data_IF_925380884787
#
_entry.id   IF_925380884787
#
_cell.length_a   1.000
_cell.length_b   1.000
_cell.length_c   1.000
_cell.angle_alpha   90.00
_cell.angle_beta   90.00
_cell.angle_gamma   90.00
#
_symmetry.space_group_name_H-M   'P 1'
#
loop_
_entity.id
_entity.type
_entity.pdbx_description
1 polymer ?
#
# COMPACT_ATOMS: atom_id res chain seq x y z
N UNK A 1 -61.03 -71.42 16.69
CA UNK A 1 -61.01 -69.89 17.64
C UNK A 1 -60.34 -69.24 16.93
N UNK A 2 -60.68 -68.26 15.84
CA UNK A 2 -59.64 -67.30 15.17
C UNK A 2 -59.66 -66.26 15.83
N UNK A 3 -58.58 -65.29 15.79
CA UNK A 3 -57.68 -64.17 16.43
C UNK A 3 -57.46 -63.45 15.34
N UNK A 4 -57.68 -62.45 14.75
CA UNK A 4 -57.29 -61.81 14.01
C UNK A 4 -56.34 -61.00 14.47
N UNK A 5 -55.17 -60.86 13.42
CA UNK A 5 -54.49 -59.33 14.26
C UNK A 5 -54.65 -57.54 14.10
N UNK A 6 -55.32 -56.83 14.56
CA UNK A 6 -55.25 -55.50 14.19
C UNK A 6 -54.14 -55.09 13.43
N UNK A 7 -54.31 -54.14 12.52
CA UNK A 7 -53.10 -53.16 11.94
C UNK A 7 -52.70 -52.18 12.74
N UNK A 8 -51.42 -51.89 12.96
CA UNK A 8 -50.83 -51.26 13.32
C UNK A 8 -50.80 -49.48 12.75
N UNK A 9 -51.57 -48.83 13.33
CA UNK A 9 -51.44 -47.17 12.85
C UNK A 9 -50.27 -46.99 12.48
N UNK A 10 -49.79 -46.27 11.35
CA UNK A 10 -48.59 -45.48 10.73
C UNK A 10 -48.77 -43.99 11.76
N UNK A 11 -48.06 -43.45 12.58
CA UNK A 11 -47.75 -42.41 12.32
C UNK A 11 -46.77 -41.96 11.49
N UNK A 12 -47.09 -40.05 11.48
CA UNK A 12 -46.63 -39.62 10.18
C UNK A 12 -45.30 -39.15 9.81
N UNK A 13 -44.79 -39.84 8.70
CA UNK A 13 -43.22 -39.66 8.13
C UNK A 13 -42.88 -38.30 8.86
N UNK A 14 -41.43 -38.42 9.05
CA UNK A 14 -40.60 -37.14 9.42
C UNK A 14 -40.18 -36.68 8.16
N UNK A 15 -40.59 -35.76 7.28
CA UNK A 15 -39.49 -35.59 5.98
C UNK A 15 -37.89 -35.74 6.20
N UNK A 16 -37.47 -36.20 5.26
CA UNK A 16 -35.66 -36.20 5.41
C UNK A 16 -35.71 -34.75 5.55
N UNK A 17 -34.47 -34.48 6.40
CA UNK A 17 -33.19 -33.23 6.54
C UNK A 17 -32.93 -33.11 5.37
N UNK A 18 -33.00 -31.44 5.07
CA UNK A 18 -32.77 -31.37 3.50
C UNK A 18 -30.98 -31.87 3.88
N UNK A 19 -30.31 -31.85 2.82
CA UNK A 19 -28.88 -32.56 2.43
C UNK A 19 -28.34 -30.80 3.05
N UNK A 20 -27.54 -30.57 3.81
CA UNK A 20 -27.03 -28.83 3.65
C UNK A 20 -26.11 -28.88 2.36
N UNK A 21 -26.24 -28.25 1.59
CA UNK A 21 -25.92 -28.35 0.33
C UNK A 21 -24.95 -27.10 0.55
N UNK A 22 -23.36 -28.73 -0.76
CA UNK A 22 -21.96 -27.99 -0.11
C UNK A 22 -21.45 -26.05 -0.22
N UNK A 23 -21.17 -25.60 0.59
CA UNK A 23 -21.36 -24.24 0.83
C UNK A 23 -20.66 -23.55 -0.82
N UNK A 24 -21.58 -23.13 -1.36
CA UNK A 24 -20.64 -22.26 -3.09
C UNK A 24 -19.56 -21.43 -2.54
N UNK A 25 -19.19 -20.96 -1.04
CA UNK A 25 -18.20 -20.30 -1.65
C UNK A 25 -17.48 -20.20 0.06
N UNK A 26 -16.00 -19.95 0.05
CA UNK A 26 -15.49 -20.55 1.06
C UNK A 26 -15.51 -19.42 2.45
N UNK A 27 -15.35 -17.79 1.87
CA UNK A 27 -15.88 -16.84 2.91
C UNK A 27 -16.64 -15.45 2.24
N UNK A 28 -17.21 -15.29 3.00
CA UNK A 28 -18.03 -14.26 2.22
C UNK A 28 -17.90 -12.70 3.58
N UNK A 29 -18.05 -11.59 2.41
CA UNK A 29 -18.29 -10.54 3.61
C UNK A 29 -19.50 -9.90 3.17
N UNK A 30 -20.55 -9.84 4.27
CA UNK A 30 -21.56 -9.35 3.94
C UNK A 30 -22.27 -7.77 4.81
N UNK A 31 -23.04 -7.20 3.89
CA UNK A 31 -23.88 -6.44 4.97
C UNK A 31 -22.97 -4.93 4.98
N UNK A 32 -22.09 -4.95 4.22
CA UNK A 32 -21.06 -3.71 4.17
C UNK A 32 -21.35 -2.78 2.88
N UNK A 33 -20.66 -1.54 2.88
CA UNK A 33 -20.95 -0.71 1.69
C UNK A 33 -19.48 -1.02 1.36
N UNK A 34 -19.32 -1.15 0.12
CA UNK A 34 -18.23 -1.61 -0.90
C UNK A 34 -18.34 -0.05 -1.69
N UNK A 35 -16.52 -0.02 -1.59
CA UNK A 35 -16.17 1.10 -2.10
C UNK A 35 -14.75 0.42 -3.20
N UNK A 36 -15.14 0.09 -4.23
CA UNK A 36 -14.34 -0.27 -5.37
C UNK A 36 -14.13 0.71 -6.90
N UNK A 37 -13.44 1.42 -6.84
CA UNK A 37 -13.59 2.93 -7.79
C UNK A 37 -13.57 2.02 -9.16
N UNK A 38 -12.21 1.17 -9.31
CA UNK A 38 -12.45 0.63 -10.71
C UNK A 38 -13.55 0.32 -11.53
N UNK A 39 -14.27 -0.64 -10.19
CA UNK A 39 -15.76 -0.88 -10.77
C UNK A 39 -16.91 -0.11 -10.79
N UNK A 40 -16.59 1.17 -10.36
CA UNK A 40 -17.37 2.46 -9.96
C UNK A 40 -18.20 2.24 -8.92
N UNK A 41 -18.06 1.07 -8.56
CA UNK A 41 -19.09 0.78 -7.09
C UNK A 41 -18.67 1.44 -5.86
N UNK A 42 -19.98 2.31 -5.45
CA UNK A 42 -20.00 2.77 -3.98
C UNK A 42 -21.54 2.46 -3.47
N UNK A 43 -21.54 1.31 -3.35
CA UNK A 43 -23.01 1.18 -2.59
C UNK A 43 -22.48 -0.38 -1.63
N UNK A 44 -24.07 -0.97 -0.96
CA UNK A 44 -23.73 -1.55 -0.03
C UNK A 44 -23.92 -3.29 -1.41
N UNK A 45 -22.79 -3.86 -1.35
CA UNK A 45 -22.49 -5.00 -2.14
C UNK A 45 -22.20 -6.21 -1.18
N UNK A 46 -22.64 -7.30 -0.91
CA UNK A 46 -22.13 -8.41 -0.35
C UNK A 46 -20.74 -9.02 -1.14
N UNK A 47 -19.67 -9.59 -0.77
CA UNK A 47 -18.39 -10.12 -1.77
C UNK A 47 -18.31 -11.45 -0.85
N UNK A 48 -17.99 -12.48 -2.10
CA UNK A 48 -17.70 -13.77 -1.81
C UNK A 48 -16.27 -13.98 -2.36
N UNK A 49 -15.97 -14.92 -1.97
CA UNK A 49 -14.25 -15.60 -2.24
C UNK A 49 -14.30 -17.14 -2.09
N UNK A 50 -13.66 -17.49 -3.41
CA UNK A 50 -13.38 -18.97 -3.79
C UNK A 50 -12.25 -19.26 -4.70
N UNK A 51 -11.32 -20.00 -3.75
CA UNK A 51 -9.87 -20.90 -3.85
C UNK A 51 -9.44 -19.36 -4.03
N UNK A 52 -9.37 -18.64 -3.31
CA UNK A 52 -8.35 -17.58 -3.27
C UNK A 52 -8.27 -16.23 -3.85
N UNK A 53 -9.62 -16.35 -4.75
CA UNK A 53 -9.81 -15.28 -5.64
C UNK A 53 -11.45 -14.72 -5.53
N UNK A 54 -11.85 -13.64 -5.99
CA UNK A 54 -13.02 -13.13 -5.59
C UNK A 54 -14.12 -14.00 -6.67
N UNK A 55 -15.33 -14.27 -5.86
CA UNK A 55 -16.18 -15.20 -7.06
C UNK A 55 -17.47 -14.36 -7.26
N UNK A 56 -17.66 -13.93 -6.49
CA UNK A 56 -18.94 -13.05 -6.78
C UNK A 56 -18.82 -11.38 -6.05
N UNK A 57 -19.64 -10.82 -6.37
CA UNK A 57 -20.16 -9.03 -5.74
C UNK A 57 -21.72 -9.07 -6.34
N UNK A 58 -22.33 -9.46 -5.47
CA UNK A 58 -23.53 -9.40 -5.20
C UNK A 58 -24.44 -8.15 -4.27
N UNK A 59 -25.85 -7.79 -4.73
CA UNK A 59 -27.12 -6.67 -3.69
C UNK A 59 -26.87 -7.59 -2.37
N UNK A 60 -26.98 -9.00 -2.27
CA UNK A 60 -27.25 -9.77 -1.05
C UNK A 60 -26.26 -11.35 -1.45
N UNK A 61 -26.22 -11.71 -0.04
CA UNK A 61 -25.69 -13.58 -1.01
C UNK A 61 -26.04 -14.15 0.57
N UNK A 62 -26.72 -15.29 0.35
CA UNK A 62 -27.22 -15.63 1.05
C UNK A 62 -25.87 -16.81 2.50
N UNK A 63 -26.17 -16.26 3.34
CA UNK A 63 -25.12 -16.87 4.72
C UNK A 63 -25.11 -18.69 4.21
N UNK A 64 -26.05 -18.79 4.33
CA UNK A 64 -26.00 -20.33 3.57
C UNK A 64 -24.79 -21.00 2.52
N UNK A 65 -24.44 -20.10 1.80
CA UNK A 65 -23.68 -20.34 0.54
C UNK A 65 -22.39 -19.97 1.14
N UNK A 66 -22.29 -19.79 2.40
CA UNK A 66 -20.36 -19.32 2.29
C UNK A 66 -20.27 -20.07 3.58
N UNK A 67 -18.94 -20.87 3.81
CA UNK A 67 -18.29 -21.50 4.95
C UNK A 67 -18.20 -20.71 5.92
N UNK A 68 -17.73 -19.78 5.90
CA UNK A 68 -17.21 -18.46 6.26
C UNK A 68 -17.77 -17.15 6.34
N UNK A 69 -18.20 -16.74 7.55
CA UNK A 69 -19.12 -14.86 7.22
C UNK A 69 -18.20 -13.89 8.14
N UNK A 70 -17.78 -12.89 7.41
CA UNK A 70 -17.43 -11.66 7.73
C UNK A 70 -18.32 -10.72 8.32
N UNK A 71 -19.35 -10.20 9.08
CA UNK A 71 -20.09 -9.04 9.09
C UNK A 71 -19.66 -7.48 8.99
N UNK A 72 -19.89 -7.43 7.93
CA UNK A 72 -19.51 -5.78 7.45
C UNK A 72 -20.54 -4.78 7.80
N UNK A 73 -21.65 -4.78 8.46
CA UNK A 73 -22.67 -4.30 8.58
C UNK A 73 -22.51 -3.12 9.12
N UNK A 74 -22.26 -1.83 8.34
CA UNK A 74 -22.51 -0.10 9.27
C UNK A 74 -20.75 0.16 8.97
N UNK A 75 -20.13 -0.78 7.99
CA UNK A 75 -19.12 -0.94 7.89
C UNK A 75 -18.20 -0.68 6.25
N UNK A 76 -17.48 0.27 5.76
CA UNK A 76 -16.74 0.05 4.31
C UNK A 76 -16.08 -1.30 4.13
N UNK A 77 -16.92 -1.69 3.02
CA UNK A 77 -16.03 -2.93 2.19
C UNK A 77 -14.59 -2.18 0.77
N UNK A 78 -13.07 -2.59 1.32
CA UNK A 78 -12.61 -2.34 0.02
C UNK A 78 -11.70 -2.98 -0.48
N UNK A 79 -11.32 -2.84 -1.89
CA UNK A 79 -9.96 -3.91 -2.32
C UNK A 79 -9.11 -3.75 -1.14
N UNK A 80 -8.33 -5.00 -1.09
CA UNK A 80 -7.10 -5.15 0.03
C UNK A 80 -6.34 -3.77 -0.53
N UNK A 81 -6.02 -3.18 0.25
CA UNK A 81 -4.78 -1.69 0.69
C UNK A 81 -3.35 -2.43 0.01
N UNK A 82 -2.87 -1.38 -0.92
CA UNK A 82 -1.67 -1.66 -1.28
C UNK A 82 -0.82 -0.04 -1.10
N UNK A 83 0.42 -0.29 -0.67
CA UNK A 83 1.05 0.77 0.38
C UNK A 83 2.23 0.17 -0.77
N UNK A 84 2.64 1.84 -1.23
CA UNK A 84 3.51 1.74 -2.54
C UNK A 84 4.82 2.06 -2.09
N UNK A 85 5.06 2.38 -0.72
CA UNK A 85 6.41 3.00 0.09
C UNK A 85 6.55 1.95 1.33
N UNK A 86 7.38 1.33 1.56
CA UNK A 86 8.06 0.58 2.58
C UNK A 86 8.82 0.25 2.82
N UNK A 87 9.62 -0.05 4.08
CA UNK A 87 10.67 -0.84 4.17
C UNK A 87 10.77 -2.20 4.54
N UNK A 88 10.70 -3.16 4.18
CA UNK A 88 10.31 -4.74 4.87
C UNK A 88 10.85 -5.33 4.26
N UNK A 89 12.74 -5.47 4.74
CA UNK A 89 13.85 -6.26 5.21
C UNK A 89 14.15 -6.46 6.33
N UNK A 90 13.70 -6.88 7.56
CA UNK A 90 13.84 -6.80 8.73
C UNK A 90 15.39 -7.28 9.14
N UNK A 91 16.31 -7.40 9.72
CA UNK A 91 17.40 -7.88 9.97
C UNK A 91 18.88 -7.98 8.85
N UNK A 92 18.50 -7.11 7.76
CA UNK A 92 19.15 -6.55 6.60
C UNK A 92 19.71 -4.83 6.93
N UNK A 93 18.40 -4.86 6.22
CA UNK A 93 18.10 -2.93 5.79
C UNK A 93 17.94 -2.71 7.21
N UNK A 94 18.71 -1.43 7.89
CA UNK A 94 18.74 -0.58 9.36
C UNK A 94 17.00 -0.09 9.31
N UNK A 95 16.32 -0.45 8.28
CA UNK A 95 14.52 0.30 8.41
C UNK A 95 14.03 -0.47 8.55
N UNK A 96 14.76 -2.03 8.54
CA UNK A 96 13.48 -3.32 7.96
C UNK A 96 12.56 -3.44 8.73
N UNK A 97 11.32 -3.65 8.73
CA UNK A 97 10.04 -4.06 9.77
C UNK A 97 9.25 -5.18 9.27
N UNK A 98 8.47 -6.21 9.91
CA UNK A 98 7.90 -7.31 9.09
C UNK A 98 6.35 -6.93 8.89
N UNK A 99 5.96 -7.36 7.56
CA UNK A 99 5.08 -7.07 6.90
C UNK A 99 4.36 -7.85 7.24
N UNK A 100 3.94 -8.13 7.62
CA UNK A 100 2.70 -9.39 8.16
C UNK A 100 2.26 -8.27 9.40
N UNK A 101 3.20 -8.25 10.53
CA UNK A 101 2.69 -7.69 11.52
C UNK A 101 2.52 -6.04 11.37
N UNK A 102 2.78 -5.53 10.29
CA UNK A 102 2.63 -3.91 10.61
C UNK A 102 2.07 -3.34 9.08
N UNK A 103 1.67 -4.44 7.96
CA UNK A 103 1.18 -3.71 6.99
C UNK A 103 -0.43 -4.95 7.09
N UNK A 104 -0.70 -6.24 6.78
CA UNK A 104 -1.80 -7.11 6.45
C UNK A 104 -2.05 -6.39 7.74
N UNK A 105 -1.56 -6.52 9.05
CA UNK A 105 -2.76 -6.62 10.32
C UNK A 105 -3.29 -5.39 10.42
N UNK A 106 -3.10 -4.47 9.14
CA UNK A 106 -3.97 -3.11 9.23
C UNK A 106 -4.70 -3.24 7.92
N UNK A 107 -4.66 -4.05 7.08
CA UNK A 107 -5.38 -4.01 5.93
C UNK A 107 -4.54 -4.00 4.51
N UNK A 108 -3.67 -3.60 4.68
CA UNK A 108 -2.90 -3.53 3.76
C UNK A 108 -2.13 -5.39 2.88
N UNK A 109 -2.46 -5.71 2.01
CA UNK A 109 -2.55 -7.00 1.62
C UNK A 109 -1.47 -7.34 0.58
N UNK A 110 -1.16 -5.66 0.18
CA UNK A 110 0.25 -5.68 -0.79
C UNK A 110 0.95 -4.56 -0.16
N UNK A 111 2.41 -4.25 -0.16
CA UNK A 111 3.19 -3.97 0.17
C UNK A 111 4.31 -3.23 -0.49
N UNK A 112 4.80 -2.63 -1.10
CA UNK A 112 6.43 -2.36 -1.88
C UNK A 112 7.16 -2.12 -1.11
N UNK A 113 8.79 -2.69 -1.19
CA UNK A 113 9.69 -2.30 -0.79
C UNK A 113 10.57 -1.54 -1.35
N UNK A 114 10.49 -0.07 -0.64
CA UNK A 114 11.42 0.79 -1.89
C UNK A 114 13.19 1.22 -2.06
N UNK A 115 13.26 0.13 -1.99
CA UNK A 115 14.75 -0.56 -2.28
C UNK A 115 15.81 -0.73 -1.04
N UNK A 116 14.60 -1.05 -0.25
CA UNK A 116 15.98 -1.43 1.17
C UNK A 116 16.94 -2.62 0.80
N UNK A 117 16.73 -2.99 -0.33
CA UNK A 117 17.62 -4.35 -1.17
C UNK A 117 18.10 -3.70 -2.06
N UNK A 118 19.51 -3.85 -2.64
CA UNK A 118 20.55 -3.81 -3.81
C UNK A 118 20.69 -5.06 -4.55
N UNK A 119 21.25 -4.87 -5.26
CA UNK A 119 21.51 -6.92 -6.01
C UNK A 119 21.93 -7.52 -5.63
N UNK A 120 23.40 -6.70 -4.40
CA UNK A 120 23.91 -7.78 -3.70
C UNK A 120 23.21 -8.09 -2.64
N UNK A 121 22.21 -7.44 -2.03
CA UNK A 121 21.64 -8.26 -0.77
C UNK A 121 19.71 -8.37 -1.56
N UNK A 122 19.49 -8.48 -2.48
CA UNK A 122 18.12 -8.64 -2.83
C UNK A 122 17.82 -10.37 -2.80
N UNK A 123 18.78 -11.02 -2.88
CA UNK A 123 18.46 -12.75 -3.04
C UNK A 123 18.61 -13.23 -1.95
N UNK A 124 18.76 -12.42 -0.54
CA UNK A 124 18.38 -12.61 0.63
C UNK A 124 16.51 -12.45 0.93
N UNK A 125 16.37 -10.55 0.42
CA UNK A 125 15.28 -10.68 0.66
C UNK A 125 14.12 -11.48 -0.05
N UNK A 126 14.48 -11.71 -1.48
CA UNK A 126 13.74 -12.91 -2.04
C UNK A 126 13.47 -14.02 -1.24
N UNK A 127 14.55 -14.73 -0.55
CA UNK A 127 13.97 -16.10 -0.18
C UNK A 127 13.82 -15.96 1.34
N UNK A 128 14.30 -14.84 2.13
CA UNK A 128 13.95 -14.87 3.57
C UNK A 128 12.57 -14.44 3.97
N UNK A 129 12.32 -13.22 2.70
CA UNK A 129 10.95 -12.20 3.46
C UNK A 129 10.26 -12.28 2.32
N UNK A 130 10.16 -12.05 1.43
CA UNK A 130 8.99 -11.99 0.07
C UNK A 130 8.45 -13.89 0.37
N UNK A 131 9.75 -14.77 0.05
CA UNK A 131 8.68 -16.13 0.22
C UNK A 131 7.70 -16.30 1.24
N UNK A 132 8.55 -16.26 2.35
CA UNK A 132 7.21 -17.02 3.28
C UNK A 132 6.19 -16.11 4.00
N UNK A 133 6.48 -14.47 3.27
CA UNK A 133 5.36 -13.23 3.60
C UNK A 133 3.81 -13.99 3.11
N UNK A 134 2.93 -13.68 4.05
CA UNK A 134 1.72 -13.92 3.49
C UNK A 134 0.89 -12.18 3.26
N UNK A 135 1.80 -11.24 3.16
CA UNK A 135 1.77 -10.04 2.58
C UNK A 135 2.00 -10.10 1.48
N UNK A 136 1.62 -9.56 0.09
CA UNK A 136 1.67 -9.77 -1.28
C UNK A 136 3.05 -8.36 -0.95
N UNK A 137 4.20 -9.17 -1.46
CA UNK A 137 5.17 -8.16 -1.78
C UNK A 137 5.90 -7.73 -2.90
N UNK A 138 6.27 -6.81 -3.29
CA UNK A 138 6.92 -6.40 -4.40
C UNK A 138 7.87 -5.57 -4.26
N UNK A 139 8.98 -5.12 -4.95
CA UNK A 139 10.07 -4.13 -4.63
C UNK A 139 10.49 -3.21 -5.86
N UNK A 140 10.81 -1.76 -5.03
CA UNK A 140 12.06 -0.93 -6.44
C UNK A 140 13.50 -1.77 -5.42
N UNK A 141 14.32 -1.91 -6.52
CA UNK A 141 15.77 -2.17 -6.33
C UNK A 141 16.48 -0.93 -6.14
N UNK A 142 17.25 -0.79 -5.45
CA UNK A 142 18.16 0.30 -5.09
C UNK A 142 19.27 0.33 -6.17
N UNK A 143 19.54 1.50 -6.31
CA UNK A 143 20.20 1.29 -7.81
C UNK A 143 21.94 1.27 -7.01
N UNK A 144 21.85 1.45 -5.85
CA UNK A 144 23.22 1.02 -5.26
C UNK A 144 23.54 -0.42 -4.79
N UNK A 145 24.08 -1.35 -4.89
CA UNK A 145 24.19 -2.83 -4.77
C UNK A 145 24.25 -3.17 -3.18
N UNK A 146 24.62 -2.50 -2.57
CA UNK A 146 24.05 -2.91 -1.20
C UNK A 146 23.05 -2.55 -0.54
N UNK A 147 22.22 -1.58 -1.23
CA UNK A 147 21.00 -1.28 -0.45
C UNK A 147 20.69 -0.60 0.83
N UNK A 148 19.77 -0.03 1.63
CA UNK A 148 20.22 0.54 3.03
C UNK A 148 20.28 -0.23 3.98
N UNK A 149 21.37 -0.53 4.13
CA UNK A 149 22.18 -1.27 5.07
C UNK A 149 22.34 -0.93 6.44
N UNK A 150 22.94 0.45 6.34
CA UNK A 150 23.67 1.15 7.07
C UNK A 150 23.03 2.30 7.47
N UNK A 151 22.50 3.01 8.91
CA UNK A 151 22.06 4.69 8.94
C UNK A 151 23.36 5.28 8.48
N UNK A 152 24.26 4.76 8.87
CA UNK A 152 25.95 5.66 9.67
C UNK A 152 26.21 5.61 7.96
N UNK A 153 26.05 4.46 6.81
CA UNK A 153 27.06 4.47 5.95
C UNK A 153 25.89 4.69 4.82
N UNK A 154 25.61 5.89 4.18
CA UNK A 154 24.67 6.04 3.24
C UNK A 154 25.58 5.18 2.01
N UNK A 155 24.32 4.54 1.55
CA UNK A 155 23.97 3.71 0.21
C UNK A 155 24.78 3.97 -0.99
N UNK A 156 25.23 5.18 -1.01
CA UNK A 156 25.87 5.92 -2.23
C UNK A 156 26.92 6.89 -1.81
N UNK A 157 27.63 6.56 -0.11
CA UNK A 157 28.55 7.52 0.19
C UNK A 157 30.00 6.99 -0.63
N UNK A 158 29.73 5.70 -1.14
CA UNK A 158 30.84 5.62 -2.51
C UNK A 158 30.05 5.68 -3.76
N UNK A 159 29.86 6.69 -4.57
CA UNK A 159 29.26 6.47 -5.80
C UNK A 159 29.62 5.03 -7.30
N UNK A 160 30.51 4.38 -6.55
CA UNK A 160 30.60 3.33 -7.39
C UNK A 160 30.10 2.28 -7.13
N UNK A 161 29.24 2.25 -6.14
CA UNK A 161 28.19 1.42 -5.15
C UNK A 161 27.14 1.22 -6.19
N UNK A 162 26.81 2.63 -7.30
CA UNK A 162 25.56 2.22 -7.92
C UNK A 162 25.96 1.88 -9.69
N UNK A 163 25.74 0.67 -9.50
CA UNK A 163 25.72 -0.29 -10.81
C UNK A 163 24.64 -0.60 -11.52
N UNK A 164 24.39 0.12 -12.74
CA UNK A 164 23.08 -0.29 -13.37
C UNK A 164 23.38 -1.21 -14.11
N UNK A 165 24.12 -2.25 -14.40
CA UNK A 165 24.08 -3.70 -15.46
C UNK A 165 23.85 -4.81 -13.78
N UNK A 166 24.57 -5.00 -12.73
CA UNK A 166 23.64 -5.12 -12.06
C UNK A 166 22.34 -5.35 -11.80
N UNK A 167 21.92 -4.10 -11.58
CA UNK A 167 20.90 -3.61 -11.48
C UNK A 167 19.74 -4.28 -12.79
N UNK A 168 20.16 -3.96 -13.82
CA UNK A 168 19.60 -4.79 -14.85
C UNK A 168 19.06 -6.34 -14.68
N UNK A 169 20.32 -6.81 -14.33
CA UNK A 169 20.51 -8.24 -14.47
C UNK A 169 19.60 -8.86 -13.14
N UNK A 170 19.26 -8.18 -11.93
CA UNK A 170 18.54 -8.86 -10.96
C UNK A 170 17.31 -8.45 -11.50
N UNK A 171 16.82 -6.94 -12.09
CA UNK A 171 15.86 -6.93 -12.07
C UNK A 171 14.79 -8.05 -13.54
N UNK A 172 15.83 -8.30 -14.29
CA UNK A 172 15.56 -9.45 -15.58
C UNK A 172 15.50 -10.61 -15.22
N UNK A 173 16.19 -11.28 -14.20
CA UNK A 173 15.77 -12.36 -12.87
C UNK A 173 14.66 -12.40 -12.60
N UNK A 174 14.43 -11.06 -12.01
CA UNK A 174 13.21 -11.07 -10.86
C UNK A 174 12.06 -10.48 -10.77
N UNK A 175 11.37 -10.41 -12.66
CA UNK A 175 10.04 -9.45 -12.92
C UNK A 175 9.10 -9.48 -12.27
N UNK A 176 9.04 -11.35 -11.69
CA UNK A 176 7.57 -11.42 -10.93
C UNK A 176 8.08 -10.25 -9.34
N UNK A 177 8.73 -10.04 -8.76
CA UNK A 177 9.29 -9.25 -7.76
C UNK A 177 9.28 -7.99 -8.10
N UNK A 178 10.51 -7.45 -8.75
CA UNK A 178 10.92 -6.23 -8.95
C UNK A 178 10.50 -5.46 -9.56
N UNK A 179 9.87 -4.46 -9.36
CA UNK A 179 8.88 -3.42 -10.39
C UNK A 179 9.47 -2.38 -10.61
N UNK A 180 10.82 -2.05 -10.51
CA UNK A 180 11.71 -0.42 -11.12
C UNK A 180 12.97 -0.47 -10.07
N UNK A 181 13.67 0.64 -10.03
CA UNK A 181 14.92 1.32 -9.43
C UNK A 181 14.26 1.99 -8.63
N UNK A 182 15.22 2.00 -7.33
CA UNK A 182 15.09 2.97 -6.58
C UNK A 182 16.05 4.04 -6.10
N UNK A 183 16.24 4.96 -6.00
CA UNK A 183 17.26 6.16 -5.78
C UNK A 183 16.81 7.12 -4.82
N UNK A 184 17.95 6.62 -3.97
CA UNK A 184 17.53 8.27 -2.77
C UNK A 184 18.91 9.61 -3.31
N UNK A 185 18.83 10.86 -3.47
CA UNK A 185 19.89 12.02 -3.53
C UNK A 185 20.26 12.92 -2.82
N UNK A 186 19.48 12.16 -1.56
CA UNK A 186 19.76 13.07 0.14
C UNK A 186 21.48 12.89 0.51
N UNK A 187 21.80 14.12 0.78
CA UNK A 187 22.95 14.54 1.35
C UNK A 187 23.46 13.24 2.15
N UNK A 188 22.51 13.16 3.18
CA UNK A 188 23.10 11.78 4.21
C UNK A 188 24.03 10.63 3.32
N UNK A 189 23.23 10.18 2.42
CA UNK A 189 23.20 8.93 1.61
C UNK A 189 24.00 9.10 0.88
N UNK A 190 24.16 10.03 0.21
CA UNK A 190 25.09 10.75 -1.39
C UNK A 190 26.18 11.17 -1.18
N UNK A 191 27.46 10.95 -1.72
CA UNK A 191 28.69 11.74 -1.87
C UNK A 191 28.06 12.97 -2.42
N UNK A 192 29.14 13.95 -2.20
CA UNK A 192 28.90 15.27 -2.79
C UNK A 192 29.61 15.20 -4.28
N UNK A 193 30.30 14.27 -4.75
CA UNK A 193 30.95 13.91 -5.87
C UNK A 193 29.82 13.71 -6.87
N UNK A 194 28.87 12.79 -6.41
CA UNK A 194 27.85 12.49 -7.18
C UNK A 194 26.94 13.14 -8.04
N UNK A 195 26.72 14.09 -7.47
CA UNK A 195 25.26 15.14 -8.41
C UNK A 195 23.97 14.36 -8.23
N UNK A 196 23.60 14.32 -9.91
CA UNK A 196 22.75 14.01 -9.86
C UNK A 196 23.01 12.22 -10.81
N UNK A 197 24.37 11.86 -10.75
CA UNK A 197 24.81 10.98 -11.41
C UNK A 197 24.20 9.79 -10.84
N UNK A 198 24.06 9.32 -9.16
CA UNK A 198 22.77 8.43 -9.71
C UNK A 198 21.94 8.21 -10.00
N UNK A 199 20.91 9.11 -10.07
CA UNK A 199 19.61 9.45 -10.83
C UNK A 199 20.31 8.83 -12.75
N UNK A 200 20.73 9.28 -13.45
CA UNK A 200 20.93 9.01 -14.36
C UNK A 200 21.47 7.63 -14.28
N UNK A 201 21.99 6.82 -13.45
CA UNK A 201 22.09 5.32 -13.71
C UNK A 201 21.30 4.43 -13.34
N UNK A 202 20.39 5.36 -12.27
CA UNK A 202 18.99 4.90 -12.50
C UNK A 202 18.02 4.76 -13.20
N UNK A 203 18.18 5.60 -14.48
CA UNK A 203 17.34 6.00 -15.45
C UNK A 203 17.77 4.96 -16.15
N UNK A 204 19.28 4.94 -16.16
CA UNK A 204 19.84 3.79 -17.82
C UNK A 204 19.51 2.56 -17.52
N UNK A 205 19.64 1.62 -16.18
CA UNK A 205 19.16 0.56 -15.80
C UNK A 205 17.39 0.49 -15.74
N UNK A 206 16.99 1.43 -15.75
CA UNK A 206 15.00 1.40 -15.15
C UNK A 206 14.47 0.79 -17.51
N UNK A 207 15.38 1.95 -17.84
CA UNK A 207 15.35 1.87 -19.39
C UNK A 207 15.76 0.93 -20.24
N UNK A 208 16.65 -0.24 -19.84
CA UNK A 208 17.41 -1.34 -20.01
C UNK A 208 16.05 -2.30 -19.88
N UNK A 209 15.66 -2.03 -18.41
CA UNK A 209 14.73 -2.85 -17.85
C UNK A 209 13.08 -2.68 -18.51
N UNK A 210 12.79 -1.63 -18.91
CA UNK A 210 11.44 -0.86 -19.18
C UNK A 210 10.60 -0.62 -18.14
N UNK A 211 10.99 -0.38 -16.67
CA UNK A 211 10.73 0.21 -15.81
C UNK A 211 11.12 1.25 -15.51
N UNK A 212 10.15 1.39 -14.24
CA UNK A 212 10.29 3.61 -13.77
C UNK A 212 11.35 3.00 -12.87
N UNK A 213 11.67 4.90 -12.33
CA UNK A 213 12.29 5.31 -11.51
C UNK A 213 11.86 5.59 -9.90
N UNK A 214 11.74 5.40 -9.02
CA UNK A 214 11.28 6.31 -7.70
C UNK A 214 12.35 6.82 -7.40
N UNK A 215 12.22 8.03 -7.30
CA UNK A 215 13.21 8.97 -6.48
C UNK A 215 12.75 9.82 -5.01
N UNK A 216 13.54 9.81 -4.03
CA UNK A 216 13.26 10.51 -2.88
C UNK A 216 14.42 12.22 -3.32
N UNK A 217 13.67 12.88 -3.23
CA UNK A 217 14.44 13.98 -3.77
C UNK A 217 14.90 15.00 -2.50
N UNK A 218 14.84 14.35 -1.61
CA UNK A 218 14.86 15.61 -0.27
C UNK A 218 16.24 16.47 -0.13
N UNK A 219 16.65 17.16 0.47
CA UNK A 219 18.23 17.58 0.99
C UNK A 219 19.35 17.27 0.33
N UNK A 220 19.39 16.88 -0.99
CA UNK A 220 20.25 16.82 -2.08
C UNK A 220 21.85 17.98 -2.20
N UNK A 221 22.33 17.41 -2.25
CA UNK A 221 23.85 18.13 -2.50
C UNK A 221 23.62 19.70 -3.01
N UNK A 222 22.44 20.03 -3.75
CA UNK A 222 22.78 21.73 -4.51
C UNK A 222 21.80 21.42 -5.94
N UNK A 223 21.29 19.89 -6.26
CA UNK A 223 20.36 19.85 -7.03
C UNK A 223 18.84 20.22 -6.58
N UNK A 224 18.84 21.24 -6.95
CA UNK A 224 17.35 22.17 -7.13
C UNK A 224 16.11 20.74 -7.43
N UNK A 225 14.84 20.72 -6.95
CA UNK A 225 13.92 19.67 -6.94
C UNK A 225 13.24 20.12 -8.77
N UNK A 226 13.57 21.20 -9.14
CA UNK A 226 13.13 21.29 -10.80
C UNK A 226 14.16 20.73 -11.20
N UNK A 227 15.12 20.90 -11.02
CA UNK A 227 16.38 19.70 -12.04
C UNK A 227 15.65 18.29 -11.73
N UNK A 228 15.75 17.84 -10.79
CA UNK A 228 15.28 16.27 -10.30
C UNK A 228 14.21 16.07 -11.52
N UNK A 229 13.02 16.86 -11.09
CA UNK A 229 11.69 16.70 -11.90
C UNK A 229 12.00 16.76 -13.04
N UNK A 230 12.45 18.08 -13.56
CA UNK A 230 12.55 18.32 -14.82
C UNK A 230 13.55 16.72 -15.74
N UNK A 231 14.88 16.13 -14.87
CA UNK A 231 14.74 14.28 -15.52
C UNK A 231 13.94 13.18 -15.49
N UNK A 232 13.11 13.21 -14.95
CA UNK A 232 12.24 12.54 -14.62
C UNK A 232 11.43 12.42 -16.12
N UNK A 233 11.08 11.03 -16.47
CA UNK A 233 9.98 10.94 -17.47
C UNK A 233 8.18 10.18 -17.10
N UNK A 234 7.31 9.88 -18.03
CA UNK A 234 6.49 9.56 -17.79
C UNK A 234 6.56 8.04 -17.26
N UNK A 235 5.67 8.06 -16.15
CA UNK A 235 5.86 6.63 -15.00
C UNK A 235 6.44 6.51 -13.83
N UNK A 236 7.58 7.58 -14.05
CA UNK A 236 8.78 7.70 -12.77
C UNK A 236 7.85 8.22 -11.67
N UNK A 237 8.54 8.06 -10.36
CA UNK A 237 7.45 8.58 -9.23
C UNK A 237 8.43 9.55 -8.41
N UNK A 238 8.07 10.20 -8.13
CA UNK A 238 8.50 11.23 -7.43
C UNK A 238 7.81 11.44 -5.47
N UNK A 239 8.51 10.58 -4.43
CA UNK A 239 7.84 10.47 -3.47
C UNK A 239 8.40 11.66 -2.62
N UNK A 240 8.22 11.79 -1.25
CA UNK A 240 8.30 12.51 0.02
C UNK A 240 7.29 13.83 -0.97
N UNK A 241 6.25 13.96 -1.80
CA UNK A 241 5.97 14.97 -2.42
C UNK A 241 5.45 15.87 -1.31
N UNK A 242 5.25 15.80 0.18
CA UNK A 242 4.97 16.92 0.69
C UNK A 242 5.42 17.12 2.09
N UNK A 243 7.08 17.07 1.72
CA UNK A 243 7.84 17.65 2.83
C UNK A 243 8.04 18.78 3.40
N UNK A 244 8.25 19.13 4.59
CA UNK A 244 8.90 20.49 4.67
C UNK A 244 9.96 21.01 4.79
N UNK A 245 11.00 20.47 4.23
CA UNK A 245 12.16 21.08 3.98
C UNK A 245 12.65 21.74 2.99
N UNK A 246 13.19 22.71 2.99
CA UNK A 246 13.54 23.85 1.25
C UNK A 246 13.61 22.92 0.05
N UNK A 247 13.75 23.37 -0.71
CA UNK A 247 13.66 22.63 -2.17
C UNK A 247 12.35 21.71 -2.24
N UNK A 248 11.63 21.98 -1.34
CA UNK A 248 10.27 21.02 -1.76
C UNK A 248 9.40 21.53 -3.08
N UNK A 249 7.90 20.91 -3.02
CA UNK A 249 7.42 21.22 -3.99
C UNK A 249 6.33 22.56 -4.46
N UNK A 250 6.49 23.39 -3.24
CA UNK A 250 6.30 24.89 -3.10
C UNK A 250 7.30 25.31 -3.03
N UNK A 251 6.77 27.25 -3.75
CA UNK A 251 7.98 27.54 -3.80
C UNK A 251 8.28 28.84 -2.31
N UNK A 252 9.11 29.93 -2.30
CA UNK A 252 9.20 30.96 -1.25
C UNK A 252 7.72 31.51 -0.84
N UNK A 253 6.89 31.86 -1.83
CA UNK A 253 5.57 31.85 -1.66
C UNK A 253 4.43 31.43 -1.51
N UNK A 254 5.02 30.20 -1.15
CA UNK A 254 4.06 28.73 -1.31
C UNK A 254 3.01 28.41 -2.17
N UNK A 255 3.83 28.73 -3.61
CA UNK A 255 3.05 28.32 -4.60
C UNK A 255 3.70 27.19 -5.36
N UNK A 256 2.92 26.34 -5.70
CA UNK A 256 3.43 25.22 -6.93
C UNK A 256 4.36 25.51 -7.66
N UNK A 257 5.67 25.17 -7.55
CA UNK A 257 5.95 25.41 -8.56
C UNK A 257 6.20 24.84 -10.05
N UNK A 258 5.82 25.48 -10.95
CA UNK A 258 6.02 25.43 -12.47
C UNK A 258 6.48 23.89 -13.04
N UNK A 259 7.74 23.36 -12.57
CA UNK A 259 8.56 22.36 -12.85
C UNK A 259 7.52 21.38 -11.97
N UNK A 260 6.83 21.17 -11.00
CA UNK A 260 6.28 20.14 -10.86
C UNK A 260 5.27 19.95 -11.51
N UNK A 261 4.45 21.28 -11.92
CA UNK A 261 3.46 20.98 -12.45
C UNK A 261 3.35 20.49 -13.94
N UNK A 262 4.26 21.06 -13.96
CA UNK A 262 4.96 20.29 -15.93
C UNK A 262 5.55 18.74 -15.43
N UNK A 263 5.46 18.46 -14.46
CA UNK A 263 6.33 16.71 -14.80
C UNK A 263 4.87 15.96 -14.61
N UNK A 264 3.85 16.69 -13.86
CA UNK A 264 2.76 16.17 -13.55
C UNK A 264 2.14 15.87 -14.69
N UNK A 265 2.17 16.83 -15.64
CA UNK A 265 1.56 17.17 -17.02
C UNK A 265 2.09 15.56 -17.52
N UNK A 266 3.70 15.87 -17.67
CA UNK A 266 4.12 14.94 -17.93
C UNK A 266 4.03 13.33 -17.73
N UNK A 267 3.18 12.83 -16.41
CA UNK A 267 2.75 11.68 -16.30
C UNK A 267 4.06 10.97 -15.32
N UNK A 268 4.63 12.16 -14.62
CA UNK A 268 5.29 11.65 -13.37
C UNK A 268 4.26 11.73 -12.39
N UNK A 269 4.60 10.30 -11.89
CA UNK A 269 3.70 10.45 -10.27
C UNK A 269 4.14 10.94 -8.77
N UNK A 270 3.26 11.70 -8.45
CA UNK A 270 4.05 12.07 -6.65
C UNK A 270 2.80 11.35 -5.86
N UNK A 271 4.15 10.68 -5.30
CA UNK A 271 3.73 9.43 -4.12
C UNK A 271 3.99 10.57 -2.85
N UNK A 272 3.46 10.48 -1.78
CA UNK A 272 3.05 11.18 -0.41
C UNK A 272 4.34 10.51 0.33
N UNK A 273 4.81 9.06 0.35
CA UNK A 273 5.72 8.69 1.52
C UNK A 273 6.09 9.41 2.30
N UNK A 274 5.05 9.41 3.28
CA UNK A 274 4.77 10.06 4.71
C UNK A 274 6.45 10.09 5.56
N UNK A 275 6.76 8.87 5.99
CA UNK A 275 7.96 8.93 6.80
C UNK A 275 7.99 9.88 7.88
N UNK A 276 9.54 9.68 8.26
CA UNK A 276 9.55 10.40 9.80
C UNK A 276 10.08 11.89 9.61
N UNK A 277 10.34 12.12 7.98
CA UNK A 277 10.51 13.62 8.21
C UNK A 277 10.07 13.92 7.03
N UNK A 278 8.96 13.84 5.95
CA UNK A 278 9.14 13.97 5.00
C UNK A 278 6.96 13.99 4.65
N UNK A 279 6.16 14.30 5.56
CA UNK A 279 5.14 15.05 5.36
C UNK A 279 4.96 16.26 5.98
N UNK A 280 4.29 17.03 5.81
CA UNK A 280 4.05 18.36 6.45
C UNK A 280 2.54 18.95 5.73
N UNK A 281 1.69 18.81 7.01
CA UNK A 281 0.33 19.18 7.18
C UNK A 281 0.16 20.79 6.37
N UNK A 282 1.16 21.97 6.89
CA UNK A 282 1.19 22.61 5.54
C UNK A 282 0.93 22.72 4.51
N UNK A 283 2.43 21.74 4.02
CA UNK A 283 3.02 22.11 2.76
C UNK A 283 1.83 21.27 1.91
N UNK A 284 0.95 20.10 2.37
CA UNK A 284 0.01 19.51 2.07
C UNK A 284 -1.34 20.33 1.31
N UNK A 285 -1.71 20.80 3.12
CA UNK A 285 -2.79 21.29 2.23
C UNK A 285 -2.42 22.91 1.15
N UNK A 286 -1.25 23.53 1.61
CA UNK A 286 -0.96 24.54 0.71
C UNK A 286 -1.10 23.91 -1.53
N UNK A 287 -0.70 22.75 -1.20
CA UNK A 287 -0.53 22.02 -2.37
C UNK A 287 -1.79 21.35 -2.98
N UNK A 288 -2.39 20.87 -2.04
CA UNK A 288 -3.78 20.31 -2.09
C UNK A 288 -4.61 21.55 -3.16
N UNK A 289 -4.70 22.41 -2.25
CA UNK A 289 -5.81 23.38 -2.43
C UNK A 289 -5.53 24.56 -3.73
N UNK A 290 -4.55 23.76 -4.64
CA UNK A 290 -3.44 24.15 -5.63
C UNK A 290 -3.64 23.29 -6.61
N UNK A 291 -4.14 22.16 -6.64
CA UNK A 291 -4.93 21.01 -7.49
C UNK A 291 -3.44 19.74 -7.56
N UNK A 292 -2.21 20.16 -6.91
CA UNK A 292 -1.63 19.21 -6.92
C UNK A 292 -2.22 17.90 -5.58
N UNK A 293 -2.78 17.03 -6.34
CA UNK A 293 -3.11 15.58 -5.68
C UNK A 293 -2.11 14.46 -5.66
N UNK A 294 -1.80 14.20 -4.53
CA UNK A 294 -0.76 12.72 -4.77
C UNK A 294 -1.60 11.39 -5.89
N UNK A 295 -0.49 11.18 -6.33
CA UNK A 295 -0.89 9.78 -7.06
C UNK A 295 -1.44 8.92 -6.24
N UNK A 296 -0.90 8.25 -5.34
CA UNK A 296 -0.47 7.62 -4.49
C UNK A 296 -0.45 7.77 -2.97
N UNK A 297 -1.19 7.67 -1.82
CA UNK A 297 -1.21 7.76 -0.58
C UNK A 297 0.12 6.19 0.08
N UNK A 298 1.02 6.54 0.42
CA UNK A 298 1.93 5.46 0.97
C UNK A 298 2.78 6.41 2.17
N UNK A 299 3.43 5.13 3.05
CA UNK A 299 3.51 5.55 4.53
C UNK A 299 5.04 5.58 4.75
N UNK A 300 5.76 5.20 3.31
CA UNK A 300 7.35 5.14 4.03
C UNK A 300 7.57 4.54 5.50
N UNK A 301 6.74 3.67 5.99
CA UNK A 301 6.60 2.78 6.90
C UNK A 301 7.96 2.02 7.53
N UNK A 302 8.49 2.44 8.14
CA UNK A 302 10.05 1.45 8.95
C UNK A 302 10.10 1.84 10.44
N UNK A 303 10.78 1.45 10.94
CA UNK A 303 11.49 0.79 12.20
C UNK A 303 11.55 2.20 12.90
N UNK A 304 11.97 3.35 12.30
CA UNK A 304 11.65 5.06 13.36
C UNK A 304 10.60 5.61 13.30
N UNK A 305 9.35 5.11 12.59
CA UNK A 305 8.34 5.72 12.39
C UNK A 305 6.98 5.09 12.59
N UNK A 306 6.85 3.54 12.78
CA UNK A 306 6.41 2.38 13.45
C UNK A 306 5.40 2.97 14.45
N UNK A 307 5.95 3.42 15.18
CA UNK A 307 5.65 4.16 16.74
C UNK A 307 4.95 5.50 16.75
N UNK A 308 5.04 6.18 15.43
CA UNK A 308 4.98 7.56 15.18
C UNK A 308 5.78 8.41 14.47
N UNK A 309 5.97 9.08 13.81
CA UNK A 309 4.08 9.87 13.50
C UNK A 309 3.34 9.83 12.15
N UNK A 310 4.05 8.23 11.83
CA UNK A 310 3.54 7.10 10.87
C UNK A 310 2.28 6.44 11.26
N UNK A 311 2.80 5.45 12.55
CA UNK A 311 1.60 4.18 12.92
C UNK A 311 1.21 3.25 11.27
N UNK A 312 0.32 3.78 10.84
CA UNK A 312 0.10 2.88 9.60
C UNK A 312 -0.13 3.41 8.31
N UNK A 313 -0.78 2.74 7.39
CA UNK A 313 -1.58 2.79 6.05
C UNK A 313 -2.53 4.05 6.40
N UNK A 314 -3.86 3.84 7.42
CA UNK A 314 -5.24 4.24 7.76
C UNK A 314 -4.73 4.98 9.06
N UNK A 315 -3.79 5.32 9.34
CA UNK A 315 -3.46 7.14 9.87
C UNK A 315 -3.19 8.00 8.59
N UNK A 316 -2.38 7.47 7.94
CA UNK A 316 -2.04 8.35 6.41
C UNK A 316 -3.42 8.63 5.81
N UNK A 317 -3.79 7.33 6.17
CA UNK A 317 -5.31 7.80 4.72
C UNK A 317 -6.67 8.90 5.90
N UNK A 318 -5.84 8.74 7.69
CA UNK A 318 -7.34 9.91 8.57
C UNK A 318 -6.69 11.28 8.17
N UNK A 319 -5.52 11.32 7.88
CA UNK A 319 -4.23 12.68 7.21
C UNK A 319 -5.52 13.29 6.33
N UNK A 320 -5.53 12.02 5.18
CA UNK A 320 -6.13 12.60 4.38
C UNK A 320 -7.87 13.07 4.64
N UNK A 321 -8.48 12.31 5.13
CA UNK A 321 -9.13 12.63 5.39
C UNK A 321 -9.63 13.88 6.20
N UNK A 322 -9.09 14.07 6.86
CA UNK A 322 -8.87 15.43 7.58
C UNK A 322 -8.59 17.12 6.72
N UNK A 323 -8.16 16.50 5.70
CA UNK A 323 -7.38 17.73 4.63
C UNK A 323 -8.66 17.83 3.73
N UNK A 324 -9.81 16.62 3.70
CA UNK A 324 -10.91 16.79 2.82
C UNK A 324 -10.77 16.50 1.44
N UNK A 325 -9.97 15.43 1.50
CA UNK A 325 -10.42 14.86 0.17
C UNK A 325 -11.65 13.92 0.67
N UNK A 326 -12.43 13.27 -0.65
CA UNK A 326 -13.08 12.97 -0.53
C UNK A 326 -13.01 11.20 -0.58
N UNK A 327 -13.91 10.29 0.18
CA UNK A 327 -13.44 9.13 1.07
C UNK A 327 -12.96 8.08 -0.46
N UNK A 328 -14.11 8.27 -1.40
CA UNK A 328 -13.44 7.46 -2.44
C UNK A 328 -12.24 7.91 -3.16
N UNK A 329 -11.87 9.04 -2.96
CA UNK A 329 -10.34 9.56 -3.51
C UNK A 329 -9.22 8.70 -3.08
N UNK A 330 -9.89 8.97 -1.64
CA UNK A 330 -9.09 8.10 -0.69
C UNK A 330 -8.62 6.66 -0.95
N UNK A 331 -9.86 6.44 -1.23
CA UNK A 331 -9.63 4.62 -1.11
C UNK A 331 -9.21 4.64 -2.71
N UNK A 332 -9.17 5.42 -3.83
CA UNK A 332 -8.53 5.31 -5.26
C UNK A 332 -7.15 4.71 -4.99
N UNK A 333 -6.47 6.21 -4.05
CA UNK A 333 -5.93 6.53 -3.73
C UNK A 333 -4.44 5.25 -3.18
N UNK A 334 -5.28 4.65 -2.65
CA UNK A 334 -4.43 3.34 -1.47
C UNK A 334 -4.85 1.40 -2.32
N UNK A 335 -5.84 2.19 -3.58
CA UNK A 335 -6.16 0.34 -4.07
C UNK A 335 -5.66 0.76 -5.64
N UNK A 336 -6.49 1.14 -6.65
CA UNK A 336 -6.74 1.23 -7.76
C UNK A 336 -5.44 2.19 -8.25
N UNK A 337 -5.11 3.52 -7.60
CA UNK A 337 -3.86 4.00 -8.58
C UNK A 337 -2.71 3.56 -8.06
N UNK A 338 -2.46 2.77 -7.05
CA UNK A 338 -0.86 1.99 -7.08
C UNK A 338 -1.09 0.40 -7.69
N UNK A 339 -2.55 0.18 -7.88
CA UNK A 339 -2.12 -1.04 -8.85
C UNK A 339 -1.58 -0.70 -9.93
N UNK A 340 -2.12 0.63 -10.93
CA UNK A 340 -1.59 1.00 -11.98
C UNK A 340 -0.41 1.15 -12.11
N UNK A 341 -0.22 1.75 -10.92
CA UNK A 341 1.99 2.21 -10.64
C UNK A 341 2.58 1.20 -11.15
N UNK A 342 1.87 0.45 -10.41
CA UNK A 342 3.09 -1.39 -10.34
C UNK A 342 2.48 -1.88 -11.33
N UNK A 343 1.57 -1.54 -12.58
CA UNK A 343 1.06 -2.28 -13.37
C UNK A 343 0.79 -3.39 -13.26
N UNK A 344 -0.47 -3.88 -12.45
CA UNK A 344 -1.03 -4.92 -11.63
C UNK A 344 -2.84 -4.96 -11.47
N UNK A 345 -3.08 -3.57 -11.61
CA UNK A 345 -4.67 -3.96 -11.82
C UNK A 345 -5.38 -4.88 -12.68
N UNK A 346 -6.25 -5.09 -11.58
CA UNK A 346 -7.37 -6.50 -12.25
C UNK A 346 -6.77 -7.36 -11.50
N UNK A 347 -5.32 -7.58 -11.59
CA UNK A 347 -4.74 -8.95 -10.00
C UNK A 347 -5.16 -8.67 -8.78
N UNK A 348 -4.61 -7.05 -8.34
CA UNK A 348 -4.92 -6.21 -7.36
C UNK A 348 -5.34 -4.96 -7.29
N UNK A 349 -6.39 -4.23 -6.27
CA UNK A 349 -6.91 -2.61 -6.46
C UNK A 349 -7.80 -2.92 -6.88
N UNK A 350 -9.08 -3.67 -7.03
CA UNK A 350 -10.27 -4.54 -6.81
C UNK A 350 -10.89 -5.51 -6.23
N UNK A 351 -11.78 -5.69 -6.39
CA UNK A 351 -13.04 -6.63 -6.22
C UNK A 351 -13.80 -7.17 -7.27
N UNK A 352 -13.08 -6.72 -8.13
CA UNK A 352 -14.01 -7.81 -9.51
C UNK A 352 -13.76 -9.50 -9.34
N UNK A 353 -14.69 -9.64 -9.99
CA UNK A 353 -14.77 -11.12 -10.15
C UNK A 353 -13.26 -11.64 -10.92
N UNK A 354 -13.20 -12.64 -10.40
CA UNK A 354 -11.53 -13.13 -10.86
C UNK A 354 -10.28 -12.56 -10.44
N UNK A 355 -10.04 -11.46 -9.55
CA UNK A 355 -9.06 -10.74 -9.08
C UNK A 355 -9.03 -12.03 -7.85
N UNK A 356 -7.51 -11.32 -7.40
CA UNK A 356 -7.09 -11.79 -5.90
C UNK A 356 -8.22 -11.49 -4.85
N UNK A 357 -8.34 -12.26 -4.08
CA UNK A 357 -9.24 -12.74 -3.02
C UNK A 357 -8.57 -11.06 -1.43
N UNK A 358 -8.12 -10.57 -2.08
CA UNK A 358 -8.06 -9.49 -1.07
C UNK A 358 -8.83 -8.15 -0.91
N UNK A 359 -9.15 -8.31 0.51
CA UNK A 359 -10.14 -7.60 0.79
C UNK A 359 -9.57 -6.52 2.06
N UNK A 360 -10.39 -5.11 2.77
CA UNK A 360 -10.53 -5.00 4.00
C UNK A 360 -11.47 -4.58 4.36
N UNK A 361 -11.93 -4.29 5.61
CA UNK A 361 -13.18 -3.98 6.39
C UNK A 361 -12.84 -3.01 7.13
N UNK A 362 -13.07 -1.80 6.87
CA UNK A 362 -12.98 -0.77 7.53
C UNK A 362 -13.81 -0.06 8.24
N UNK A 363 -13.75 0.46 9.63
CA UNK A 363 -14.51 1.04 10.48
C UNK A 363 -14.14 2.95 10.00
N UNK A 364 -15.22 3.48 10.32
CA UNK A 364 -14.71 5.53 10.80
C UNK A 364 -15.28 5.43 11.79
N UNK A 365 -13.69 5.32 12.46
CA UNK A 365 -13.95 5.74 14.47
C UNK A 365 -14.65 7.17 14.16
N UNK A 366 -15.67 7.15 15.23
CA UNK A 366 -16.07 8.98 15.23
C UNK A 366 -14.96 9.15 16.78
N UNK A 367 -14.91 10.34 17.06
CA UNK A 367 -14.00 10.82 18.44
C UNK A 367 -12.71 11.71 17.85
N UNK A 368 -12.44 12.12 18.90
CA UNK A 368 -11.43 13.34 18.55
C UNK A 368 -10.22 12.50 18.56
N UNK A 369 -8.68 12.62 17.47
CA UNK A 369 -8.20 11.66 17.67
C UNK A 369 -6.75 12.86 17.24
N UNK A 370 -6.04 13.30 17.67
CA UNK A 370 -4.80 13.94 17.58
C UNK A 370 -3.83 13.54 16.50
N UNK A 371 -4.11 13.68 15.11
CA UNK A 371 -3.03 13.26 14.02
C UNK A 371 -1.73 14.19 13.71
N UNK A 372 -0.66 13.75 13.87
CA UNK A 372 0.65 14.73 14.05
C UNK A 372 1.52 14.14 12.44
N UNK A 373 1.55 15.25 12.23
CA UNK A 373 2.97 15.20 10.89
C UNK A 373 4.13 15.24 11.42
N UNK A 374 5.21 15.21 10.16
CA UNK A 374 6.71 14.53 10.71
C UNK A 374 7.21 15.91 11.35
N UNK A 375 6.76 17.06 11.51
CA UNK A 375 7.36 18.54 11.83
C UNK A 375 6.64 18.80 13.40
N UNK A 376 6.05 17.41 13.86
CA UNK A 376 5.30 17.80 15.41
C UNK A 376 4.25 18.63 15.23
N UNK A 377 3.43 19.05 14.19
CA UNK A 377 2.45 20.11 13.44
C UNK A 377 1.24 18.95 13.79
N UNK A 378 0.27 19.65 15.04
CA UNK A 378 -1.12 18.44 15.23
C UNK A 378 -2.27 18.78 14.86
N UNK A 379 -3.19 18.64 13.99
CA UNK A 379 -4.75 18.50 13.84
C UNK A 379 -5.93 17.40 14.44
N UNK A 380 -6.48 17.69 14.81
CA UNK A 380 -7.52 16.95 15.79
C UNK A 380 -9.10 16.95 14.27
N UNK A 381 -8.90 15.27 14.40
CA UNK A 381 -9.39 14.18 13.13
C UNK A 381 -10.84 13.69 14.05
N UNK A 382 -11.77 14.47 13.68
CA UNK A 382 -12.84 14.04 14.02
C UNK A 382 -13.52 12.46 13.83
N UNK A 383 -12.94 12.03 12.61
CA UNK A 383 -12.99 10.94 11.90
C UNK A 383 -11.76 9.92 11.82
N UNK A 384 -11.84 8.95 12.02
CA UNK A 384 -10.19 8.02 11.79
C UNK A 384 -10.79 6.64 11.56
N UNK A 385 -9.56 6.27 10.41
CA UNK A 385 -10.10 4.86 9.77
C UNK A 385 -9.68 4.13 10.93
N UNK A 386 -10.29 2.52 10.86
CA UNK A 386 -9.71 1.34 11.63
C UNK A 386 -9.65 0.00 11.04
N UNK A 387 -9.23 -0.88 10.71
CA UNK A 387 -9.21 -1.94 10.36
C UNK A 387 -9.82 -2.97 11.23
N UNK A 388 -11.37 -3.36 10.47
CA UNK A 388 -12.24 -4.37 11.19
C UNK A 388 -11.78 -5.68 11.06
N UNK A 389 -11.60 -5.92 10.16
CA UNK A 389 -11.04 -7.48 9.64
C UNK A 389 -10.08 -7.70 7.62
N UNK A 390 -9.49 -8.59 7.54
CA UNK A 390 -8.75 -8.43 6.66
C UNK A 390 -8.62 -9.79 5.78
N UNK A 391 -9.27 -10.12 4.47
CA UNK A 391 -9.07 -11.20 3.79
C UNK A 391 -7.47 -11.11 2.84
N UNK A 392 -7.26 -12.66 3.13
CA UNK A 392 -5.68 -12.23 1.88
C UNK A 392 -5.93 -13.59 1.38
N UNK A 393 -5.94 -13.86 0.01
CA UNK A 393 -6.11 -14.89 -0.75
C UNK A 393 -7.57 -15.63 -0.53
N UNK A 394 -8.31 -14.84 -0.19
CA UNK A 394 -10.09 -15.54 0.12
C UNK A 394 -9.85 -16.07 1.60
N UNK A 395 -9.00 -15.87 2.43
CA UNK A 395 -9.03 -16.19 3.64
C UNK A 395 -9.07 -14.84 4.68
N UNK A 396 -9.74 -15.11 5.97
CA UNK A 396 -9.70 -14.51 7.20
C UNK A 396 -7.92 -14.47 8.15
N UNK A 397 -7.42 -13.40 8.19
CA UNK A 397 -6.08 -13.13 8.57
C UNK A 397 -7.05 -12.79 10.08
N UNK A 398 -6.30 -14.13 10.82
CA UNK A 398 -7.01 -13.88 12.03
C UNK A 398 -6.08 -13.91 13.53
N UNK A 399 -4.84 -14.41 12.77
CA UNK A 399 -3.90 -14.92 13.77
C UNK A 399 -2.74 -13.27 14.05
N UNK A 400 -2.40 -12.60 13.02
CA UNK A 400 -1.89 -11.61 13.32
C UNK A 400 -2.16 -10.08 14.44
N UNK A 401 -1.37 -10.14 15.73
CA UNK A 401 -1.66 -9.21 16.42
C UNK A 401 -2.04 -7.66 15.42
N UNK A 402 -3.01 -7.23 15.36
CA UNK A 402 -2.88 -5.87 15.46
C UNK A 402 -2.29 -4.73 16.37
N UNK A 403 -1.53 -3.83 15.82
CA UNK A 403 -1.07 -2.82 16.27
C UNK A 403 -1.94 -1.95 17.10
N UNK A 404 -1.69 -1.46 18.08
CA UNK A 404 -2.52 0.07 18.13
C UNK A 404 -2.21 1.13 17.08
N UNK A 405 -3.69 1.91 16.75
CA UNK A 405 -3.37 2.96 15.84
C UNK A 405 -3.42 4.20 16.50
N UNK A 406 -2.59 5.59 16.21
CA UNK A 406 -3.15 6.47 16.88
C UNK A 406 -4.25 6.81 17.72
N UNK A 407 -3.99 7.31 18.98
CA UNK A 407 -5.13 7.60 20.33
C UNK A 407 -5.14 6.20 20.96
N UNK A 408 -4.94 5.10 21.12
CA UNK A 408 -5.15 4.17 21.97
C UNK A 408 -3.89 3.80 22.78
N UNK A 409 -2.99 5.02 22.99
CA UNK A 409 -1.78 5.04 23.92
C UNK A 409 -2.17 5.53 25.11
#
# INVERSE_FOLDING_TARGET
MNSHPHPAAGGPAVPPAASAGEALFDLGILGGTLIDPHQGIEARRDVAFRAGRVAAVEESIAVSRCRQVVDATGRLVVPGLIDTHTHVYPGVSHYGIDADQHCLAQGVTTAIDAGSAGADTFGGFARYVVAPSRTRLYAFLNISTMGMISRRIGELSDPDWADPQRTVETIQAHRDVLLGVKVRLTRAQVSQRAGLTPLRLAQEAAAATGTPVMVHPQESWGESIDQIVDALREGDILTHTYHGLEHGVLDERGQVRRAILAARDRGVHFDVGHGEGSFSFRVCELALDQGLTPRTISTDLHKYNVDGPVWSLLDVMSKFLLLGLPLRDIVERVTVAPARVIGRLGEVGTLAVGAHGDAAVLELRQGGVDLIDSYGDVRRADVTFACHAVVRAGELVSDVPRQATAGHA
#
